data_IF_868703431661
#
_entry.id   IF_868703431661
#
_cell.length_a   1.000
_cell.length_b   1.000
_cell.length_c   1.000
_cell.angle_alpha   90.00
_cell.angle_beta   90.00
_cell.angle_gamma   90.00
#
_symmetry.space_group_name_H-M   'P 1'
#
loop_
_entity.id
_entity.type
_entity.pdbx_description
1 polymer ?
#
# COMPACT_ATOMS: atom_id res chain seq x y z
N UNK A 1 -25.17 -22.55 17.92
CA UNK A 1 -23.92 -22.43 17.70
C UNK A 1 -23.58 -23.65 16.51
N UNK A 2 -24.24 -23.46 15.09
CA UNK A 2 -24.00 -24.09 14.38
C UNK A 2 -22.74 -24.38 13.47
N UNK A 3 -22.39 -25.44 13.95
CA UNK A 3 -20.85 -25.56 13.12
C UNK A 3 -20.91 -25.61 11.83
N UNK A 4 -20.36 -24.39 11.18
CA UNK A 4 -20.25 -24.82 9.68
C UNK A 4 -18.85 -25.63 8.95
N UNK A 5 -19.52 -26.84 8.83
CA UNK A 5 -18.37 -28.36 8.12
C UNK A 5 -17.02 -27.32 7.49
N UNK A 6 -16.36 -27.76 7.55
CA UNK A 6 -14.70 -26.67 6.35
C UNK A 6 -15.01 -27.98 5.70
N UNK A 7 -15.83 -27.91 4.47
CA UNK A 7 -15.48 -28.65 3.49
C UNK A 7 -14.49 -28.29 2.68
N UNK A 8 -13.14 -28.64 3.09
CA UNK A 8 -12.01 -27.84 1.61
C UNK A 8 -12.72 -28.39 0.23
N UNK A 9 -12.43 -27.61 -0.48
CA UNK A 9 -12.45 -27.65 -2.12
C UNK A 9 -10.65 -27.60 -2.55
N UNK A 10 -9.97 -28.70 -2.85
CA UNK A 10 -8.94 -28.91 -3.25
C UNK A 10 -8.24 -27.58 -3.49
N UNK A 11 -8.23 -26.98 -4.00
CA UNK A 11 -7.77 -25.84 -4.75
C UNK A 11 -7.44 -24.50 -3.41
N UNK A 12 -7.67 -24.73 -2.39
CA UNK A 12 -7.81 -22.78 -1.51
C UNK A 12 -7.08 -23.83 -0.04
N UNK A 13 -6.06 -22.72 0.26
CA UNK A 13 -4.96 -22.92 1.09
C UNK A 13 -5.99 -22.53 2.37
N UNK A 14 -5.23 -22.98 3.55
CA UNK A 14 -5.72 -22.63 4.88
C UNK A 14 -5.95 -21.35 5.28
N UNK A 15 -4.53 -20.66 5.06
CA UNK A 15 -4.05 -19.18 5.48
C UNK A 15 -5.45 -18.62 4.30
N UNK A 16 -5.32 -18.78 3.26
CA UNK A 16 -6.68 -18.11 2.63
C UNK A 16 -7.96 -18.18 2.99
N UNK A 17 -8.46 -19.40 3.33
CA UNK A 17 -9.58 -19.56 3.90
C UNK A 17 -10.04 -18.97 4.78
N UNK A 18 -9.04 -19.02 6.39
CA UNK A 18 -8.68 -18.71 7.65
C UNK A 18 -9.03 -17.12 7.93
N UNK A 19 -8.24 -16.39 6.48
CA UNK A 19 -8.23 -14.77 6.61
C UNK A 19 -9.48 -14.35 5.43
N UNK A 20 -10.05 -15.14 4.91
CA UNK A 20 -11.41 -14.86 4.32
C UNK A 20 -12.51 -15.01 5.21
N UNK A 21 -12.54 -16.45 6.21
CA UNK A 21 -13.82 -15.91 7.04
C UNK A 21 -13.48 -15.21 8.36
N UNK A 22 -12.32 -14.90 8.57
CA UNK A 22 -11.42 -13.72 9.71
C UNK A 22 -12.03 -12.10 8.85
N UNK A 23 -11.88 -11.82 7.21
CA UNK A 23 -12.22 -10.64 7.32
C UNK A 23 -13.80 -10.27 7.19
N UNK A 24 -14.54 -11.60 6.54
CA UNK A 24 -15.89 -11.37 6.62
C UNK A 24 -16.74 -11.68 7.83
N UNK A 25 -15.93 -11.53 9.06
CA UNK A 25 -16.60 -11.47 10.27
C UNK A 25 -16.19 -9.84 10.68
N UNK A 26 -15.10 -9.94 10.73
CA UNK A 26 -14.32 -9.01 11.67
C UNK A 26 -14.82 -7.88 11.54
N UNK A 27 -14.39 -7.49 10.30
CA UNK A 27 -14.57 -5.98 9.56
C UNK A 27 -16.26 -5.78 10.01
N UNK A 28 -17.38 -6.62 9.34
CA UNK A 28 -18.50 -6.49 9.50
C UNK A 28 -18.96 -6.13 11.08
N UNK A 29 -18.35 -7.43 12.10
CA UNK A 29 -18.28 -6.50 13.62
C UNK A 29 -17.52 -5.17 14.12
N UNK A 30 -16.87 -4.47 13.31
CA UNK A 30 -15.80 -3.70 13.72
C UNK A 30 -16.39 -2.00 12.99
N UNK A 31 -17.05 -2.43 11.63
CA UNK A 31 -17.20 -1.42 11.11
C UNK A 31 -18.75 -1.05 10.58
N UNK A 32 -19.18 -0.19 11.73
CA UNK A 32 -21.06 0.02 12.05
C UNK A 32 -21.29 0.69 10.42
N UNK A 33 -20.63 0.75 9.39
CA UNK A 33 -20.71 1.46 8.03
C UNK A 33 -21.42 0.23 7.09
N UNK A 34 -21.14 -1.17 7.00
CA UNK A 34 -21.19 -1.92 6.24
C UNK A 34 -22.38 -2.61 7.11
N UNK A 35 -23.54 -2.55 5.71
CA UNK A 35 -24.84 -3.42 5.96
C UNK A 35 -24.92 -4.40 5.37
N UNK A 36 -24.26 -5.17 4.45
CA UNK A 36 -24.22 -6.63 3.76
C UNK A 36 -23.28 -7.29 3.37
N UNK A 37 -22.79 -8.18 3.53
CA UNK A 37 -21.23 -9.05 3.43
C UNK A 37 -22.05 -10.83 2.87
N UNK A 38 -20.56 -10.91 1.82
CA UNK A 38 -21.21 -12.36 1.28
C UNK A 38 -20.11 -13.22 1.13
N UNK A 39 -19.50 -14.24 1.33
CA UNK A 39 -18.25 -14.48 0.96
C UNK A 39 -18.83 -15.16 -0.56
N UNK A 40 -17.56 -15.07 -1.47
CA UNK A 40 -17.36 -15.83 -2.57
C UNK A 40 -18.61 -15.48 -3.73
N UNK A 41 -18.96 -14.16 -3.69
CA UNK A 41 -20.02 -13.10 -4.35
C UNK A 41 -19.13 -13.08 -5.90
N UNK A 42 -20.20 -13.73 -6.93
CA UNK A 42 -20.35 -13.12 -8.21
C UNK A 42 -20.72 -12.04 -8.64
N UNK A 43 -19.67 -11.26 -9.17
CA UNK A 43 -20.02 -9.89 -9.62
C UNK A 43 -19.38 -10.03 -10.94
N UNK A 44 -19.89 -9.78 -12.33
CA UNK A 44 -20.10 -9.47 -13.48
C UNK A 44 -19.53 -10.95 -13.90
N UNK A 45 -17.91 -11.18 -13.97
CA UNK A 45 -17.15 -11.96 -14.11
C UNK A 45 -16.12 -12.85 -13.52
N UNK A 46 -16.56 -12.38 -11.96
CA UNK A 46 -15.21 -12.79 -10.86
C UNK A 46 -15.88 -13.17 -9.53
N UNK A 47 -15.19 -13.86 -8.87
CA UNK A 47 -15.74 -14.38 -7.55
C UNK A 47 -14.96 -13.61 -6.48
N UNK A 48 -15.78 -12.89 -6.12
CA UNK A 48 -14.60 -11.76 -5.00
C UNK A 48 -14.91 -12.72 -3.49
N UNK A 49 -13.64 -12.81 -3.32
CA UNK A 49 -13.30 -13.43 -1.66
C UNK A 49 -14.37 -12.85 -0.49
N UNK A 50 -14.72 -12.42 -0.31
CA UNK A 50 -15.33 -11.25 0.74
C UNK A 50 -16.16 -9.99 -0.40
N UNK A 51 -17.10 -9.62 0.10
CA UNK A 51 -18.06 -8.63 -0.56
C UNK A 51 -18.68 -8.08 0.47
N UNK A 52 -18.49 -6.89 0.46
CA UNK A 52 -19.42 -5.99 1.31
C UNK A 52 -20.32 -4.61 0.43
N UNK A 53 -21.06 -4.50 1.59
CA UNK A 53 -21.76 -3.09 1.05
C UNK A 53 -21.91 -2.57 2.19
N UNK A 54 -21.99 -1.29 2.00
CA UNK A 54 -21.33 0.29 2.94
C UNK A 54 -23.16 0.94 2.93
N UNK A 55 -23.18 1.08 4.28
CA UNK A 55 -24.53 1.79 4.46
C UNK A 55 -24.91 3.63 2.85
N UNK A 56 -23.71 3.79 2.89
CA UNK A 56 -23.67 4.37 1.50
C UNK A 56 -24.04 4.27 0.32
N UNK A 57 -24.36 2.68 0.04
CA UNK A 57 -24.88 2.10 -0.98
C UNK A 57 -23.55 1.96 -1.86
N UNK A 58 -22.09 2.04 -1.25
CA UNK A 58 -20.77 1.28 -2.23
C UNK A 58 -20.10 0.39 -1.95
N UNK A 59 -20.22 -0.79 -2.87
CA UNK A 59 -19.77 -1.91 -3.02
C UNK A 59 -18.18 -2.61 -3.14
N UNK A 60 -17.50 -3.25 -2.11
CA UNK A 60 -16.47 -3.61 -1.97
C UNK A 60 -16.59 -4.58 -2.47
N UNK A 61 -15.46 -5.52 -3.63
CA UNK A 61 -14.57 -6.67 -3.28
C UNK A 61 -13.81 -6.62 -2.69
N UNK A 62 -13.25 -7.73 -1.65
CA UNK A 62 -12.04 -7.74 -1.60
C UNK A 62 -11.28 -8.85 -1.65
N UNK A 63 -10.34 -9.38 -2.30
CA UNK A 63 -9.23 -10.03 -2.85
C UNK A 63 -8.16 -10.28 -1.67
N UNK A 64 -8.36 -11.47 -1.45
CA UNK A 64 -7.06 -12.32 -0.48
C UNK A 64 -6.00 -13.12 -1.23
N UNK A 65 -4.86 -12.88 -1.43
CA UNK A 65 -3.61 -12.99 -2.13
C UNK A 65 -2.55 -13.98 -1.38
N UNK A 66 -2.60 -15.09 -1.14
CA UNK A 66 -1.68 -16.22 -0.60
C UNK A 66 -0.72 -16.61 -2.00
N UNK A 67 -0.72 -16.95 -3.12
CA UNK A 67 -0.10 -17.54 -3.93
C UNK A 67 0.79 -16.42 -5.10
N UNK A 68 1.23 -16.95 -5.86
CA UNK A 68 1.63 -15.95 -6.67
C UNK A 68 0.55 -15.09 -7.59
N UNK A 69 0.46 -13.97 -8.00
CA UNK A 69 -0.04 -13.23 -9.22
C UNK A 69 0.59 -12.54 -9.79
N UNK A 70 0.02 -12.15 -11.27
CA UNK A 70 0.73 -11.42 -12.19
C UNK A 70 0.43 -10.04 -12.11
N UNK A 71 1.19 -9.05 -12.38
CA UNK A 71 0.78 -7.30 -12.02
C UNK A 71 -0.72 -7.44 -13.19
N UNK A 72 -0.97 -8.04 -14.66
CA UNK A 72 -1.55 -8.18 -15.20
C UNK A 72 -2.83 -8.56 -14.65
N UNK A 73 -2.87 -9.62 -13.94
CA UNK A 73 -3.94 -10.04 -13.01
C UNK A 73 -4.66 -9.30 -12.25
N UNK A 74 -3.81 -9.02 -11.11
CA UNK A 74 -3.92 -7.54 -10.60
C UNK A 74 -4.91 -6.43 -11.35
N UNK A 75 -4.60 -6.03 -12.20
CA UNK A 75 -4.90 -4.74 -13.13
C UNK A 75 -6.33 -5.32 -13.67
N UNK A 76 -6.32 -6.64 -13.96
CA UNK A 76 -7.36 -7.19 -15.26
C UNK A 76 -8.84 -7.28 -13.84
N UNK A 77 -8.58 -7.95 -13.26
CA UNK A 77 -9.40 -8.53 -11.79
C UNK A 77 -9.90 -6.45 -11.62
N UNK A 78 -8.89 -5.83 -11.23
CA UNK A 78 -9.38 -4.74 -10.11
C UNK A 78 -10.31 -3.74 -11.30
N UNK A 79 -9.88 -3.55 -13.01
CA UNK A 79 -10.73 -3.21 -13.56
C UNK A 79 -12.43 -4.02 -13.82
N UNK A 80 -12.58 -5.66 -13.61
CA UNK A 80 -13.63 -6.32 -14.17
C UNK A 80 -14.26 -5.75 -12.88
N UNK A 81 -13.80 -5.76 -11.31
CA UNK A 81 -15.12 -5.05 -10.34
C UNK A 81 -15.38 -3.70 -10.55
N UNK A 82 -14.22 -2.89 -10.96
CA UNK A 82 -14.74 -1.42 -11.31
C UNK A 82 -15.41 -0.67 -12.37
N UNK A 83 -15.32 -2.15 -13.42
CA UNK A 83 -16.27 -1.32 -14.56
C UNK A 83 -18.30 -2.23 -14.15
N UNK A 84 -18.33 -2.98 -13.06
CA UNK A 84 -19.66 -3.15 -12.58
C UNK A 84 -19.64 -1.79 -10.73
N UNK A 85 -18.84 -0.89 -11.02
CA UNK A 85 -19.05 0.37 -10.10
C UNK A 85 -18.51 -0.15 -8.25
N UNK A 86 -17.96 -1.58 -8.75
CA UNK A 86 -17.72 -2.20 -7.20
C UNK A 86 -15.71 -1.63 -7.09
N UNK A 87 -16.18 -1.20 -5.72
CA UNK A 87 -14.44 -0.85 -5.09
C UNK A 87 -13.75 -1.90 -4.73
N UNK A 88 -12.51 -2.24 -4.75
CA UNK A 88 -11.45 -3.39 -4.75
C UNK A 88 -10.63 -2.71 -3.67
N UNK A 89 -10.32 -4.21 -2.72
CA UNK A 89 -9.35 -4.05 -1.23
C UNK A 89 -8.71 -4.97 -1.79
N UNK A 90 -7.17 -5.18 -2.00
CA UNK A 90 -6.48 -6.32 -1.65
C UNK A 90 -5.33 -6.31 -0.95
N UNK A 91 -5.90 -7.69 -0.24
CA UNK A 91 -5.15 -7.86 0.92
C UNK A 91 -3.91 -8.84 0.84
N UNK A 92 -2.66 -9.17 1.08
CA UNK A 92 -1.96 -9.71 0.49
C UNK A 92 -1.51 -10.75 2.10
N UNK A 93 -1.50 -12.09 1.86
CA UNK A 93 -1.08 -12.96 3.10
C UNK A 93 0.71 -12.55 3.50
N UNK A 94 1.05 -12.29 4.63
CA UNK A 94 2.14 -11.41 4.72
C UNK A 94 3.51 -12.77 4.74
N UNK A 95 2.94 -13.97 5.26
CA UNK A 95 3.69 -14.75 4.91
C UNK A 95 3.72 -15.92 3.45
N UNK A 96 3.02 -15.09 2.83
CA UNK A 96 2.66 -15.71 1.29
C UNK A 96 3.08 -15.74 0.16
N UNK A 97 3.17 -16.50 -0.78
CA UNK A 97 4.11 -16.16 -1.80
C UNK A 97 4.28 -14.93 -2.59
N UNK A 98 3.51 -13.69 -2.35
CA UNK A 98 3.20 -12.41 -3.05
C UNK A 98 4.32 -12.00 -2.80
N UNK A 99 5.13 -12.34 -1.62
CA UNK A 99 5.59 -11.15 -0.21
C UNK A 99 6.76 -11.17 -0.67
N UNK A 100 7.56 -9.97 0.08
CA UNK A 100 9.01 -9.48 -0.62
C UNK A 100 9.58 -10.32 0.58
N UNK A 101 10.91 -10.94 -0.24
CA UNK A 101 11.69 -11.29 0.31
C UNK A 101 13.33 -10.79 0.74
N UNK A 102 13.59 -10.72 1.91
CA UNK A 102 15.00 -10.02 2.22
C UNK A 102 16.19 -10.66 1.07
N UNK A 103 16.84 -9.96 0.48
CA UNK A 103 17.66 -9.89 -0.01
C UNK A 103 18.99 -10.32 0.46
N UNK A 104 19.16 -9.96 1.74
CA UNK A 104 20.41 -10.80 2.55
C UNK A 104 19.34 -10.64 4.23
N UNK A 105 20.55 -11.91 4.64
CA UNK A 105 19.62 -12.41 5.86
C UNK A 105 20.18 -11.26 6.78
N UNK A 106 21.26 -10.47 6.81
CA UNK A 106 21.57 -9.20 7.26
C UNK A 106 21.28 -7.93 6.96
N UNK A 107 20.36 -7.78 6.31
CA UNK A 107 19.80 -6.28 6.07
C UNK A 107 18.54 -6.61 5.88
N UNK A 108 17.75 -6.34 6.91
CA UNK A 108 16.09 -6.64 6.84
C UNK A 108 15.29 -5.14 6.35
N UNK A 109 16.06 -4.40 5.67
CA UNK A 109 15.77 -2.56 5.35
C UNK A 109 15.57 -2.96 3.78
N UNK A 110 16.39 -3.97 2.88
CA UNK A 110 16.42 -4.18 1.32
C UNK A 110 15.48 -5.47 1.45
N UNK A 111 14.47 -5.27 0.51
CA UNK A 111 13.54 -6.70 -0.18
C UNK A 111 13.41 -6.17 -1.44
N UNK A 112 13.66 -7.08 -1.67
CA UNK A 112 13.21 -7.54 -3.69
C UNK A 112 11.57 -7.65 -3.23
N UNK A 113 10.81 -6.54 -3.58
CA UNK A 113 9.24 -6.18 -3.81
C UNK A 113 9.07 -7.34 -5.07
N UNK A 114 8.12 -8.02 -4.67
CA UNK A 114 7.51 -8.67 -6.06
C UNK A 114 6.34 -7.74 -6.54
N UNK A 115 6.29 -8.80 -7.87
CA UNK A 115 5.62 -7.56 -9.09
C UNK A 115 4.21 -7.46 -8.62
N UNK A 116 3.43 -8.11 -7.99
CA UNK A 116 2.03 -8.27 -7.01
C UNK A 116 2.29 -6.94 -5.95
N UNK A 117 3.02 -6.69 -5.26
CA UNK A 117 3.67 -5.54 -4.30
C UNK A 117 3.68 -4.35 -4.82
N UNK A 118 4.52 -4.18 -6.05
CA UNK A 118 4.74 -3.32 -6.59
C UNK A 118 3.61 -2.44 -7.60
N UNK A 119 2.51 -3.20 -7.81
CA UNK A 119 1.28 -3.31 -8.66
C UNK A 119 0.50 -2.62 -7.65
N UNK A 120 0.18 -3.65 -6.26
CA UNK A 120 -0.50 -2.92 -5.53
C UNK A 120 -0.52 -1.25 -4.54
N UNK A 121 1.25 -1.26 -4.75
CA UNK A 121 1.68 0.00 -4.14
C UNK A 121 1.43 1.12 -4.77
N UNK A 122 1.24 0.89 -6.28
CA UNK A 122 0.80 2.12 -7.11
C UNK A 122 -0.24 2.42 -7.15
N UNK A 123 -0.88 1.80 -7.35
CA UNK A 123 -2.34 1.69 -7.09
C UNK A 123 -3.28 2.36 -6.03
N UNK A 124 -2.58 1.97 -5.08
CA UNK A 124 -3.35 2.98 -3.61
C UNK A 124 -2.30 3.83 -3.02
N UNK A 125 -1.42 4.45 -3.82
CA UNK A 125 -0.91 5.56 -3.83
C UNK A 125 0.17 5.76 -2.48
N UNK A 126 1.04 4.23 -2.68
CA UNK A 126 2.19 3.93 -1.28
C UNK A 126 2.07 3.25 -0.38
N UNK A 127 1.13 2.46 -1.05
CA UNK A 127 0.28 1.23 0.65
C UNK A 127 0.20 -0.15 -0.27
N UNK A 128 0.58 -0.84 0.39
CA UNK A 128 0.56 -2.39 0.81
C UNK A 128 -0.32 -3.09 1.70
N UNK A 129 -1.39 -3.49 1.73
CA UNK A 129 -2.10 -3.97 2.76
C UNK A 129 -1.82 -5.54 3.40
N UNK A 130 -1.24 -6.33 4.10
CA UNK A 130 -1.04 -7.56 4.68
C UNK A 130 -2.48 -7.46 5.86
N UNK A 131 -2.26 -8.95 6.32
CA UNK A 131 -2.75 -9.97 6.93
C UNK A 131 -1.56 -10.86 7.40
N UNK A 132 -1.03 -11.06 8.52
CA UNK A 132 -0.55 -12.36 9.24
C UNK A 132 -1.89 -13.26 9.90
N UNK A 133 -1.16 -14.53 9.86
CA UNK A 133 -1.64 -15.74 10.19
C UNK A 133 -1.40 -16.23 11.86
N UNK A 134 -0.90 -16.07 12.96
CA UNK A 134 -0.41 -17.15 13.87
C UNK A 134 -1.10 -18.02 13.90
N UNK A 135 -0.75 -19.04 14.10
CA UNK A 135 -1.39 -20.45 14.62
C UNK A 135 -0.32 -21.01 15.71
N UNK A 136 -0.65 -20.96 16.74
CA UNK A 136 -0.59 -21.30 17.82
C UNK A 136 -1.66 -22.24 18.69
N UNK A 137 -0.69 -23.21 19.01
CA UNK A 137 -1.79 -24.69 19.41
C UNK A 137 -2.79 -25.21 18.55
N UNK A 138 -3.15 -25.08 17.67
CA UNK A 138 -4.52 -25.47 16.52
C UNK A 138 -5.50 -24.69 16.76
N UNK A 139 -5.05 -23.37 17.36
CA UNK A 139 -5.77 -22.08 17.24
C UNK A 139 -5.42 -21.23 16.00
N UNK A 140 -6.24 -20.75 15.45
CA UNK A 140 -5.58 -19.36 14.45
C UNK A 140 -5.85 -18.34 15.14
N UNK A 141 -5.27 -17.08 15.25
CA UNK A 141 -5.27 -16.11 15.70
C UNK A 141 -4.55 -15.13 14.63
N UNK A 142 -5.58 -14.09 13.54
CA UNK A 142 -5.30 -13.08 13.33
C UNK A 142 -4.60 -12.05 13.60
N UNK A 143 -3.46 -11.66 13.17
CA UNK A 143 -3.01 -10.54 13.88
C UNK A 143 -3.54 -9.14 13.15
N UNK A 144 -3.48 -7.68 13.73
CA UNK A 144 -4.29 -6.80 13.19
C UNK A 144 -3.22 -6.59 11.81
N UNK A 145 -4.31 -5.76 10.63
CA UNK A 145 -3.80 -5.69 9.60
C UNK A 145 -2.91 -4.61 9.53
N UNK A 146 -2.02 -4.31 8.62
CA UNK A 146 -0.87 -3.64 8.64
C UNK A 146 -0.92 -3.23 7.03
N UNK A 147 0.03 -1.83 6.91
CA UNK A 147 0.35 -1.51 5.82
C UNK A 147 2.00 -1.54 6.09
N UNK A 148 2.22 -1.49 4.79
CA UNK A 148 3.71 -1.60 4.22
C UNK A 148 3.98 -0.06 2.75
N UNK A 149 4.89 0.16 3.29
CA UNK A 149 5.37 1.34 2.34
C UNK A 149 6.68 1.43 1.82
N UNK A 150 6.92 0.92 0.48
CA UNK A 150 8.41 0.65 -0.13
C UNK A 150 8.88 1.68 -1.42
N UNK A 151 10.21 1.83 -0.35
CA UNK A 151 10.95 3.15 -1.58
C UNK A 151 11.63 2.74 -2.59
N UNK A 152 11.95 3.52 -4.04
CA UNK A 152 12.93 3.03 -4.71
C UNK A 152 14.55 3.28 -3.91
N UNK A 153 15.25 2.46 -3.98
CA UNK A 153 16.62 2.68 -3.40
C UNK A 153 17.47 3.81 -5.01
N UNK A 154 18.12 4.71 -4.09
CA UNK A 154 18.59 5.74 -4.96
C UNK A 154 20.05 5.10 -5.04
N UNK A 155 20.60 5.13 -7.13
CA UNK A 155 21.73 4.98 -6.83
C UNK A 155 22.54 6.14 -6.27
N UNK A 156 23.39 5.75 -5.30
CA UNK A 156 24.61 6.25 -4.41
C UNK A 156 25.69 6.48 -4.92
N UNK A 157 26.64 7.16 -5.54
CA UNK A 157 27.91 7.71 -5.93
C UNK A 157 28.40 7.56 -4.77
N UNK A 158 29.75 6.06 -4.60
CA UNK A 158 30.52 5.70 -3.30
C UNK A 158 31.24 5.32 -4.21
N UNK A 159 32.70 6.64 -3.83
CA UNK A 159 34.24 6.82 -4.37
C UNK A 159 34.36 6.82 -5.76
N UNK A 160 33.42 7.77 -5.85
CA UNK A 160 33.14 8.12 -7.62
C UNK A 160 32.64 7.12 -8.81
N UNK A 161 32.05 5.93 -8.00
CA UNK A 161 31.56 4.85 -8.75
C UNK A 161 30.80 4.62 -8.41
N UNK A 162 29.26 4.78 -9.70
CA UNK A 162 27.72 4.32 -9.59
C UNK A 162 27.65 3.05 -9.53
N UNK A 163 27.78 2.41 -8.01
CA UNK A 163 27.40 1.29 -8.03
C UNK A 163 25.62 0.37 -8.26
N UNK A 164 25.62 0.61 -9.89
CA UNK A 164 23.94 -0.11 -9.71
C UNK A 164 23.45 -1.31 -9.53
N UNK A 165 23.67 -1.87 -8.34
CA UNK A 165 23.41 -2.79 -7.24
C UNK A 165 22.15 -2.84 -6.59
N UNK A 166 21.18 -1.76 -6.76
CA UNK A 166 19.98 -1.89 -6.19
C UNK A 166 19.03 -1.32 -7.29
N UNK A 167 19.28 -1.14 -8.87
CA UNK A 167 18.52 -0.77 -9.78
C UNK A 167 16.98 -2.03 -9.66
N UNK A 168 17.27 -3.15 -8.68
CA UNK A 168 16.03 -4.19 -8.18
C UNK A 168 15.63 -4.15 -7.26
N UNK A 169 15.90 -3.46 -6.40
CA UNK A 169 15.30 -3.25 -5.25
C UNK A 169 14.55 -2.34 -4.66
N UNK A 170 13.80 -2.47 -3.97
CA UNK A 170 12.59 -1.39 -3.24
C UNK A 170 13.22 -1.89 -1.50
N UNK A 171 13.89 -0.52 -0.69
CA UNK A 171 13.94 -0.39 0.62
C UNK A 171 12.40 -0.60 0.99
N UNK A 172 12.35 -1.32 1.88
CA UNK A 172 10.89 -1.51 2.87
C UNK A 172 11.02 -0.68 3.78
N UNK A 173 10.42 0.10 3.99
CA UNK A 173 10.57 1.53 4.80
C UNK A 173 9.94 0.46 5.87
N UNK A 174 10.80 0.42 7.14
CA UNK A 174 10.56 -0.13 8.49
C UNK A 174 9.55 0.52 9.05
N UNK A 175 8.73 1.38 8.82
CA UNK A 175 7.70 2.05 9.35
C UNK A 175 6.46 1.37 9.41
N UNK A 176 6.48 -0.21 10.08
CA UNK A 176 5.29 -0.63 10.34
C UNK A 176 4.10 0.33 10.50
N UNK A 177 3.27 0.20 9.92
CA UNK A 177 1.69 1.09 10.53
C UNK A 177 1.20 0.14 10.49
N UNK A 178 0.75 -0.09 11.82
CA UNK A 178 -0.82 -0.57 11.99
C UNK A 178 -1.96 0.00 11.39
N UNK A 179 -3.02 -0.64 11.04
CA UNK A 179 -3.74 -0.17 10.86
C UNK A 179 -4.98 0.08 12.10
N UNK A 180 -5.17 1.68 12.58
CA UNK A 180 -5.64 2.08 13.72
C UNK A 180 -7.35 1.60 13.88
N UNK A 181 -8.10 1.39 12.43
CA UNK A 181 -9.19 1.37 12.40
C UNK A 181 -9.66 0.24 10.92
N UNK A 182 -10.55 -0.62 11.46
CA UNK A 182 -10.72 -2.00 10.16
C UNK A 182 -12.56 -1.04 9.67
N UNK A 183 -12.41 0.16 9.87
CA UNK A 183 -13.53 0.92 9.26
C UNK A 183 -13.04 1.15 7.49
N UNK A 184 -13.82 1.08 5.85
CA UNK A 184 -13.75 1.21 5.38
C UNK A 184 -13.47 2.69 4.49
N UNK A 185 -12.97 2.95 3.51
CA UNK A 185 -12.83 3.89 2.66
C UNK A 185 -13.09 3.56 1.47
N UNK A 186 -13.81 3.80 0.44
CA UNK A 186 -13.63 4.27 -0.65
C UNK A 186 -13.09 5.33 -1.61
N UNK A 187 -12.20 5.21 -2.47
CA UNK A 187 -11.74 6.23 -3.07
C UNK A 187 -11.60 5.91 -4.36
N UNK A 188 -11.40 7.18 -5.14
CA UNK A 188 -10.99 6.74 -6.57
C UNK A 188 -9.20 7.05 -6.80
N UNK A 189 -8.61 6.49 -7.11
CA UNK A 189 -7.30 6.82 -7.56
C UNK A 189 -5.83 6.27 -8.48
N UNK A 190 -5.48 6.59 -9.25
CA UNK A 190 -4.83 6.48 -10.13
C UNK A 190 -6.09 5.76 -11.67
N UNK A 191 -7.02 6.42 -11.30
CA UNK A 191 -7.75 5.35 -12.26
C UNK A 191 -8.71 4.32 -12.01
N UNK A 192 -8.39 4.01 -10.72
CA UNK A 192 -8.88 2.98 -10.20
C UNK A 192 -10.48 3.33 -8.88
N UNK A 193 -11.09 2.49 -8.57
CA UNK A 193 -12.06 2.49 -7.36
C UNK A 193 -11.12 1.51 -6.44
N UNK A 194 -10.93 1.95 -5.37
CA UNK A 194 -10.50 1.24 -4.30
C UNK A 194 -10.39 1.47 -3.10
N UNK A 195 -10.71 0.56 -2.68
CA UNK A 195 -11.43 0.23 -1.19
C UNK A 195 -9.91 0.42 0.03
N UNK A 196 -9.79 1.04 0.82
CA UNK A 196 -8.55 1.20 1.87
C UNK A 196 -9.38 1.30 3.24
N UNK A 197 -8.53 0.91 4.19
CA UNK A 197 -8.90 0.85 5.94
C UNK A 197 -8.54 2.31 5.90
N UNK A 198 -9.03 3.22 6.96
CA UNK A 198 -8.98 4.18 7.22
C UNK A 198 -7.49 4.16 8.17
N UNK A 199 -6.64 4.29 6.87
CA UNK A 199 -5.86 5.18 7.42
C UNK A 199 -5.04 6.04 6.70
N UNK A 200 -4.23 6.99 6.97
CA UNK A 200 -3.53 7.66 6.43
C UNK A 200 -2.20 7.32 5.48
N UNK A 201 -2.25 7.88 4.12
CA UNK A 201 -1.55 7.33 2.82
C UNK A 201 -0.61 7.95 2.97
N UNK A 202 0.78 7.40 3.02
CA UNK A 202 2.09 7.87 3.39
C UNK A 202 2.22 8.82 2.75
N UNK A 203 2.19 8.76 1.24
CA UNK A 203 1.89 9.87 0.35
C UNK A 203 1.83 11.35 0.77
N UNK A 204 0.52 11.06 1.36
CA UNK A 204 -0.46 12.31 2.19
C UNK A 204 0.37 12.71 3.41
N UNK A 205 0.53 12.31 4.18
CA UNK A 205 0.99 12.14 5.58
C UNK A 205 2.22 12.94 5.72
N UNK A 206 3.14 12.81 4.27
CA UNK A 206 4.77 13.45 3.82
C UNK A 206 4.21 14.52 3.23
N UNK A 207 3.65 15.13 2.29
CA UNK A 207 2.85 15.88 1.44
C UNK A 207 2.79 16.99 2.76
N UNK A 208 1.84 16.73 3.61
CA UNK A 208 1.44 17.57 5.03
C UNK A 208 2.92 18.40 5.63
N UNK A 209 3.52 17.05 5.82
CA UNK A 209 5.16 17.72 6.66
C UNK A 209 5.90 18.23 6.02
N UNK A 210 5.81 17.96 4.47
CA UNK A 210 6.98 19.06 3.60
C UNK A 210 6.15 20.42 3.56
N UNK A 211 4.65 20.51 3.35
CA UNK A 211 3.92 22.06 3.44
C UNK A 211 4.45 22.48 5.01
N UNK A 212 4.43 21.77 5.85
CA UNK A 212 4.85 22.30 7.06
C UNK A 212 6.34 23.40 7.40
N UNK A 213 7.02 22.63 6.53
CA UNK A 213 8.54 22.33 6.89
C UNK A 213 8.76 23.78 5.97
N UNK A 214 8.23 23.37 4.83
CA UNK A 214 8.36 24.58 3.20
C UNK A 214 7.60 25.88 3.53
N UNK A 215 6.60 25.91 4.62
CA UNK A 215 6.23 27.45 5.14
C UNK A 215 6.89 28.12 6.11
N UNK A 216 7.88 27.05 7.21
CA UNK A 216 7.99 27.79 7.96
C UNK A 216 9.70 28.45 7.36
N UNK A 217 10.11 27.46 6.72
CA UNK A 217 11.53 27.87 5.94
C UNK A 217 11.32 29.46 5.35
N UNK A 218 10.09 29.46 4.40
CA UNK A 218 9.78 29.90 3.65
C UNK A 218 9.68 31.57 4.40
N UNK A 219 8.52 31.44 5.22
CA UNK A 219 8.71 32.44 6.39
C UNK A 219 10.16 33.08 6.86
N UNK A 220 11.05 31.78 6.81
CA UNK A 220 12.06 32.35 7.36
C UNK A 220 13.40 33.06 6.22
N UNK A 221 13.07 33.45 5.21
CA UNK A 221 13.61 33.75 3.74
C UNK A 221 14.63 32.82 3.04
N UNK A 222 14.61 31.59 3.70
CA UNK A 222 15.11 30.36 3.29
C UNK A 222 15.35 29.80 1.66
N UNK A 223 16.37 29.72 1.16
CA UNK A 223 16.95 29.74 -0.26
C UNK A 223 16.49 27.90 -0.41
N UNK A 224 15.53 27.90 -1.64
CA UNK A 224 15.23 26.81 -2.36
C UNK A 224 15.74 25.41 -1.76
N UNK A 225 17.41 25.74 -2.05
CA UNK A 225 18.48 24.85 -1.85
C UNK A 225 18.37 24.38 -0.52
N UNK A 226 17.99 25.25 0.39
CA UNK A 226 18.39 24.98 1.69
C UNK A 226 16.93 24.50 2.42
N UNK A 227 15.87 25.05 2.06
CA UNK A 227 14.53 23.65 2.34
C UNK A 227 14.79 22.96 1.30
N UNK A 228 15.39 21.83 0.43
CA UNK A 228 15.33 21.10 -0.21
C UNK A 228 16.29 20.10 0.67
N UNK A 229 17.46 20.67 1.22
CA UNK A 229 18.50 19.86 2.27
C UNK A 229 17.35 19.49 3.45
N UNK A 230 16.88 20.86 3.66
CA UNK A 230 16.22 20.75 5.17
C UNK A 230 15.59 19.66 5.51
N UNK A 231 14.53 19.78 4.26
CA UNK A 231 13.25 18.84 4.01
C UNK A 231 13.91 16.59 3.77
N UNK A 232 15.09 16.86 2.92
CA UNK A 232 15.55 15.75 2.76
C UNK A 232 16.33 15.18 3.97
N UNK A 233 17.00 15.84 4.73
CA UNK A 233 17.59 15.44 6.23
C UNK A 233 16.54 14.76 6.81
N UNK A 234 15.57 15.49 7.21
CA UNK A 234 14.39 15.47 8.38
C UNK A 234 13.79 13.94 7.51
N UNK A 235 13.48 13.63 6.45
CA UNK A 235 12.57 12.31 5.75
C UNK A 235 13.48 11.40 5.05
N UNK A 236 14.98 11.91 4.68
CA UNK A 236 15.01 10.61 3.97
C UNK A 236 15.38 9.30 4.45
N UNK A 237 15.83 8.89 5.81
CA UNK A 237 15.80 7.88 6.53
C UNK A 237 14.56 6.87 6.64
N UNK A 238 13.50 7.65 6.77
CA UNK A 238 11.96 7.21 7.03
C UNK A 238 11.51 6.80 5.56
N UNK A 239 11.42 7.99 4.36
CA UNK A 239 10.80 7.60 3.57
C UNK A 239 11.01 7.55 1.69
N UNK A 240 12.90 7.77 2.09
CA UNK A 240 14.25 7.79 1.17
C UNK A 240 13.67 8.83 0.01
N UNK A 241 14.89 9.51 0.13
CA UNK A 241 15.21 10.73 -1.09
C UNK A 241 13.83 10.45 -2.83
N UNK A 242 13.52 9.47 -3.42
CA UNK A 242 13.09 9.13 -4.17
C UNK A 242 11.47 9.75 -4.00
N UNK A 243 10.80 9.11 -3.17
CA UNK A 243 9.51 9.98 -2.52
C UNK A 243 9.35 11.26 -2.20
N UNK A 244 10.78 11.61 -1.60
CA UNK A 244 10.27 13.00 -1.19
C UNK A 244 10.36 14.22 -2.25
N UNK A 245 11.37 13.30 -3.41
CA UNK A 245 11.28 14.41 -4.58
C UNK A 245 10.04 13.75 -5.37
N UNK A 246 9.55 12.88 -5.66
CA UNK A 246 8.33 12.58 -6.40
C UNK A 246 7.00 13.49 -5.57
N UNK A 247 6.92 13.85 -4.29
CA UNK A 247 5.98 14.66 -3.48
C UNK A 247 6.39 15.92 -3.84
N UNK A 248 7.84 16.59 -3.86
CA UNK A 248 8.16 17.98 -4.31
C UNK A 248 7.14 18.22 -5.78
N UNK A 249 7.38 17.25 -6.78
CA UNK A 249 6.87 17.13 -7.89
C UNK A 249 5.31 17.69 -7.78
N UNK A 250 4.83 16.54 -7.18
CA UNK A 250 3.00 16.39 -6.89
C UNK A 250 2.92 17.73 -6.30
N UNK A 251 3.46 18.62 -5.06
CA UNK A 251 2.97 19.99 -4.56
C UNK A 251 3.35 21.07 -5.56
N UNK A 252 4.61 20.96 -6.50
CA UNK A 252 4.20 21.62 -7.35
C UNK A 252 3.42 21.76 -8.24
N UNK A 253 3.16 20.88 -8.68
CA UNK A 253 2.06 20.86 -9.54
C UNK A 253 0.36 21.44 -9.15
N UNK A 254 0.13 20.80 -7.94
CA UNK A 254 -0.76 21.23 -6.64
C UNK A 254 -0.61 23.04 -6.49
N UNK A 255 0.52 23.27 -7.01
CA UNK A 255 0.41 25.21 -6.76
C UNK A 255 0.62 25.04 -5.11
N UNK A 256 0.77 23.98 -4.42
CA UNK A 256 1.49 24.06 -2.89
C UNK A 256 2.62 24.09 -2.01
N UNK A 257 3.26 24.17 -3.59
CA UNK A 257 5.07 24.82 -3.30
C UNK A 257 5.10 25.67 -4.48
N UNK A 258 6.09 26.77 -4.36
CA UNK A 258 6.63 27.99 -5.67
C UNK A 258 8.06 27.71 -5.28
N UNK A 259 8.35 26.71 -6.05
CA UNK A 259 10.14 26.64 -6.59
C UNK A 259 9.71 26.86 -8.43
N UNK A 260 10.71 27.42 -7.96
CA UNK A 260 11.28 27.78 -9.85
C UNK A 260 11.43 26.64 -10.37
N UNK A 261 11.15 26.21 -12.02
CA UNK A 261 11.17 25.55 -12.90
C UNK A 261 12.64 24.89 -12.96
N UNK A 262 13.72 25.15 -12.94
CA UNK A 262 15.27 25.06 -12.86
C UNK A 262 15.08 24.27 -11.59
N UNK A 263 14.92 24.16 -10.62
CA UNK A 263 14.79 23.55 -9.11
C UNK A 263 13.99 22.32 -9.52
N UNK A 264 12.87 22.18 -10.15
CA UNK A 264 11.62 21.22 -10.16
C UNK A 264 12.28 20.02 -11.30
N UNK A 265 12.99 20.90 -12.93
CA UNK A 265 13.93 19.97 -13.64
C UNK A 265 14.52 19.02 -13.17
N UNK A 266 15.82 20.06 -11.95
CA UNK A 266 17.06 19.29 -11.36
C UNK A 266 16.50 18.43 -10.24
N UNK A 267 15.78 18.17 -9.71
CA UNK A 267 14.33 17.39 -8.70
C UNK A 267 14.28 15.93 -9.38
N UNK A 268 13.48 16.23 -10.89
CA UNK A 268 13.06 15.13 -11.72
C UNK A 268 14.06 14.19 -12.28
N UNK A 269 15.15 14.94 -12.67
CA UNK A 269 16.52 14.54 -13.28
C UNK A 269 16.93 13.51 -12.46
N UNK A 270 16.60 13.45 -10.70
CA UNK A 270 16.79 12.89 -9.47
C UNK A 270 16.04 11.55 -9.92
N UNK A 271 14.98 11.42 -9.86
CA UNK A 271 13.93 10.13 -10.07
C UNK A 271 13.55 9.52 -11.41
N UNK A 272 14.01 9.95 -12.98
CA UNK A 272 14.67 9.43 -13.78
C UNK A 272 15.94 8.52 -13.82
#
# INVERSE_FOLDING_TARGET
MKEISLISTPAESYSHRAIKLFLYKYIYENDNSVVKRSLEKYIGNRFADVYLQLKTGQEIAIEVQNSKISSKEILERTKDYNKQGVYVLWILYGEGKCVASPKHPIDVKCVKISLAENTLHRIYGGRVYYVNLDIRNNKAALQTPFALHFSKPIKKKIRGIFKTRYDSFFFRDSIFTQIPSWNLLCTEFSGYKIARFYDKNVKTVLKEKIINIYNKEKKEGSSEKRIIKVISKAFEKKYGLYMIYYVFIELYKESEIDFCRKTIIKIQKRIL
#
